data_IF_772670454146
#
_entry.id   IF_772670454146
#
_cell.length_a   1.000
_cell.length_b   1.000
_cell.length_c   1.000
_cell.angle_alpha   90.00
_cell.angle_beta   90.00
_cell.angle_gamma   90.00
#
_symmetry.space_group_name_H-M   'P 1'
#
loop_
_entity.id
_entity.type
_entity.pdbx_description
1 polymer ?
#
# COMPACT_ATOMS: atom_id res chain seq x y z
N UNK A 1 -6.69 5.22 7.27
CA UNK A 1 -7.44 5.61 5.92
C UNK A 1 -6.48 5.65 4.80
N UNK A 2 -6.89 5.22 3.42
CA UNK A 2 -6.43 4.91 2.49
C UNK A 2 -7.21 6.14 1.40
N UNK A 3 -6.55 7.10 0.84
CA UNK A 3 -7.75 7.59 -0.20
C UNK A 3 -8.81 6.72 -0.92
N UNK A 4 -7.76 5.65 -1.59
CA UNK A 4 -8.53 4.90 -2.59
C UNK A 4 -8.71 3.91 -2.74
N UNK A 5 -9.26 3.62 -1.02
CA UNK A 5 -9.43 2.22 -0.07
C UNK A 5 -11.06 2.78 0.39
N UNK A 6 -10.86 3.50 1.75
CA UNK A 6 -12.11 3.89 2.53
C UNK A 6 -12.34 5.45 2.79
N UNK A 7 -11.61 6.38 1.91
CA UNK A 7 -11.96 8.12 1.85
C UNK A 7 -13.37 8.23 1.83
N UNK A 8 -14.30 7.47 1.60
CA UNK A 8 -15.97 8.45 1.18
C UNK A 8 -16.70 7.84 2.98
N UNK A 9 -15.84 6.91 3.60
CA UNK A 9 -16.28 6.25 4.39
C UNK A 9 -15.92 7.52 5.73
N UNK A 10 -15.08 8.14 5.35
CA UNK A 10 -14.54 8.84 7.02
C UNK A 10 -14.86 10.35 6.79
N UNK A 11 -15.33 11.06 5.30
CA UNK A 11 -15.22 12.10 5.45
C UNK A 11 -15.50 13.47 6.29
N UNK A 12 -16.40 12.96 7.20
CA UNK A 12 -17.19 13.66 8.68
C UNK A 12 -16.36 13.65 9.44
N UNK A 13 -15.42 12.74 9.58
CA UNK A 13 -14.77 12.66 10.90
C UNK A 13 -13.54 13.86 11.05
N UNK A 14 -13.50 14.08 12.26
CA UNK A 14 -12.79 15.21 12.69
C UNK A 14 -11.64 15.29 12.83
N UNK A 15 -11.14 13.50 12.88
CA UNK A 15 -9.35 13.30 13.32
C UNK A 15 -9.51 11.77 12.22
N UNK A 16 -8.11 11.60 11.40
CA UNK A 16 -7.87 10.47 10.68
C UNK A 16 -6.48 9.77 11.03
N UNK A 17 -6.95 8.55 11.01
CA UNK A 17 -5.25 8.00 11.08
C UNK A 17 -5.06 7.35 9.45
N UNK A 18 -3.85 7.75 8.94
CA UNK A 18 -3.08 7.41 7.65
C UNK A 18 -2.79 6.32 7.72
N UNK A 19 -2.43 5.40 8.89
CA UNK A 19 -2.11 3.95 8.98
C UNK A 19 -0.33 4.52 8.90
N UNK A 20 0.45 4.01 7.89
CA UNK A 20 1.87 4.06 7.96
C UNK A 20 2.56 3.77 6.57
N UNK A 21 3.70 4.72 5.76
CA UNK A 21 4.18 4.50 4.64
C UNK A 21 4.21 3.41 3.92
N UNK A 22 4.10 2.42 4.44
CA UNK A 22 4.28 1.25 4.16
C UNK A 22 2.79 0.87 3.41
N UNK A 23 1.68 1.21 4.43
CA UNK A 23 0.48 0.59 4.48
C UNK A 23 0.05 1.32 3.18
N UNK A 24 0.30 2.96 3.22
CA UNK A 24 -0.19 3.74 1.96
C UNK A 24 0.33 3.42 0.59
N UNK A 25 1.35 2.31 0.51
CA UNK A 25 1.97 2.17 -0.75
C UNK A 25 0.91 0.99 -0.98
N UNK A 26 1.24 -0.52 -0.27
CA UNK A 26 0.71 -1.76 -0.21
C UNK A 26 -0.40 -2.17 -0.17
N UNK A 27 -1.48 -1.56 0.51
CA UNK A 27 -2.95 -1.76 1.33
C UNK A 27 -3.67 -1.70 0.10
N UNK A 28 -3.67 -0.65 -1.32
CA UNK A 28 -4.50 -0.27 -2.31
C UNK A 28 -3.77 -1.55 -3.07
N UNK A 29 -2.74 -2.29 -3.54
CA UNK A 29 -2.61 -4.02 -4.26
C UNK A 29 -3.41 -4.57 -3.41
N UNK A 30 -3.49 -4.84 -2.07
CA UNK A 30 -4.25 -5.80 -1.67
C UNK A 30 -5.38 -5.87 -2.07
N UNK A 31 -6.15 -4.63 -1.44
CA UNK A 31 -6.95 -4.15 -1.97
C UNK A 31 -7.52 -4.88 -3.57
N UNK A 32 -7.12 -4.50 -4.19
CA UNK A 32 -7.03 -4.91 -5.63
C UNK A 32 -6.77 -5.69 -5.99
N UNK A 33 -6.43 -6.98 -5.23
CA UNK A 33 -6.82 -8.50 -5.10
C UNK A 33 -7.60 -8.87 -4.57
N UNK A 34 -8.05 -8.25 -3.06
CA UNK A 34 -9.51 -8.75 -2.22
C UNK A 34 -10.41 -8.47 -3.31
N UNK A 35 -10.83 -7.35 -3.82
CA UNK A 35 -11.48 -7.01 -4.63
C UNK A 35 -12.19 -7.44 -6.05
N UNK A 36 -11.06 -8.26 -6.22
CA UNK A 36 -11.38 -9.35 -7.68
C UNK A 36 -11.40 -11.23 -6.96
N UNK A 37 -10.88 -11.42 -6.09
CA UNK A 37 -10.80 -12.69 -5.44
C UNK A 37 -10.87 -13.02 -4.18
N UNK A 38 -11.33 -14.07 -3.37
CA UNK A 38 -10.87 -14.06 -1.19
C UNK A 38 -9.39 -14.18 -1.83
N UNK A 39 -8.81 -13.76 -0.33
CA UNK A 39 -7.59 -13.71 -0.10
C UNK A 39 -7.35 -14.11 1.24
N UNK A 40 -7.32 -15.34 1.61
CA UNK A 40 -7.26 -15.55 3.00
C UNK A 40 -5.62 -15.06 3.89
N UNK A 41 -4.68 -14.88 3.20
CA UNK A 41 -4.08 -14.26 3.76
C UNK A 41 -3.06 -13.73 2.66
N UNK A 42 -2.34 -12.31 3.15
CA UNK A 42 -1.97 -11.37 2.74
C UNK A 42 -0.67 -11.05 3.83
N UNK A 43 1.03 -10.61 2.80
CA UNK A 43 2.08 -9.84 2.92
C UNK A 43 2.29 -9.08 2.62
N UNK A 44 2.73 -7.82 3.10
CA UNK A 44 3.83 -7.16 2.61
C UNK A 44 5.20 -6.71 3.23
N UNK A 45 6.11 -6.41 2.39
CA UNK A 45 7.25 -6.28 2.39
C UNK A 45 7.29 -4.97 2.20
N UNK A 46 7.63 -3.71 2.78
CA UNK A 46 8.07 -2.59 2.83
C UNK A 46 9.48 -2.53 2.53
N UNK A 47 10.10 -1.76 1.69
CA UNK A 47 11.55 -1.45 1.58
C UNK A 47 11.88 -0.50 1.57
N UNK A 48 12.30 0.79 2.73
CA UNK A 48 12.71 2.25 2.17
C UNK A 48 14.28 1.85 2.17
N UNK A 49 14.50 3.26 1.77
CA UNK A 49 16.00 4.00 2.34
C UNK A 49 16.26 4.06 3.91
N UNK A 50 17.63 3.53 4.35
CA UNK A 50 17.58 3.96 5.92
C UNK A 50 17.74 5.27 6.27
N UNK A 51 18.44 6.28 5.22
CA UNK A 51 18.08 7.74 5.01
C UNK A 51 16.83 7.84 5.35
N UNK A 52 15.66 7.54 4.52
CA UNK A 52 14.51 7.93 5.00
C UNK A 52 13.53 7.68 6.20
N UNK A 53 14.36 6.68 7.09
CA UNK A 53 13.66 6.24 8.11
C UNK A 53 14.03 7.30 9.35
N UNK A 54 13.83 7.98 10.25
CA UNK A 54 13.52 8.71 11.35
C UNK A 54 13.80 7.93 12.22
N UNK A 55 14.26 8.64 13.66
CA UNK A 55 14.31 8.22 15.13
C UNK A 55 13.03 7.60 15.43
N UNK A 56 11.67 8.75 14.92
CA UNK A 56 10.47 7.35 15.71
C UNK A 56 10.07 6.43 14.69
N UNK A 57 10.42 6.32 13.64
CA UNK A 57 10.40 4.85 12.42
C UNK A 57 11.12 3.68 13.46
N UNK A 58 12.67 4.05 13.77
CA UNK A 58 13.25 2.92 14.69
C UNK A 58 13.27 2.42 15.58
N UNK A 59 12.64 3.84 16.50
CA UNK A 59 12.13 3.02 17.89
C UNK A 59 10.71 2.75 18.08
N UNK A 60 10.08 2.55 17.01
CA UNK A 60 8.37 1.97 16.91
C UNK A 60 8.45 1.29 15.16
N UNK A 61 9.23 0.60 15.07
CA UNK A 61 9.17 -0.62 14.28
C UNK A 61 7.94 -1.98 14.62
N UNK A 62 7.64 -2.01 15.68
CA UNK A 62 6.74 -3.22 16.34
C UNK A 62 5.55 -2.67 15.86
N UNK A 63 5.24 -1.23 16.28
CA UNK A 63 3.88 -0.23 16.15
C UNK A 63 3.59 -0.10 15.13
N UNK A 64 4.61 0.23 14.15
CA UNK A 64 4.38 -0.07 12.25
C UNK A 64 4.35 -1.60 12.06
N UNK A 65 4.63 -2.78 12.20
CA UNK A 65 4.48 -3.93 12.02
C UNK A 65 3.34 -4.16 12.11
N UNK A 66 2.16 -4.28 13.60
CA UNK A 66 0.87 -4.38 14.06
C UNK A 66 -0.06 -3.20 13.32
N UNK A 67 0.07 -2.21 13.13
CA UNK A 67 -0.74 -1.32 12.30
C UNK A 67 -0.64 -1.27 11.10
N UNK A 68 0.70 -1.74 10.54
CA UNK A 68 0.13 -2.09 9.58
C UNK A 68 -0.40 -3.73 8.35
N UNK A 69 -0.09 -4.81 9.65
CA UNK A 69 -1.07 -6.15 9.11
C UNK A 69 -2.01 -5.79 9.64
N UNK A 70 -2.71 -5.51 11.26
CA UNK A 70 -4.47 -4.99 10.89
C UNK A 70 -4.83 -4.35 9.72
N UNK A 71 -4.17 -3.13 9.35
CA UNK A 71 -4.66 -2.85 8.35
C UNK A 71 -4.47 -3.29 6.51
N UNK A 72 -4.00 -4.57 6.74
CA UNK A 72 -4.06 -5.55 5.68
C UNK A 72 -5.00 -5.99 5.78
N UNK A 73 -5.59 -6.23 6.42
CA UNK A 73 -6.88 -7.20 7.36
C UNK A 73 -7.77 -6.38 6.94
N UNK A 74 -8.21 -5.08 7.97
CA UNK A 74 -9.44 -4.22 7.67
C UNK A 74 -9.68 -3.92 6.58
N UNK A 75 -8.60 -2.93 5.76
CA UNK A 75 -8.74 -1.98 4.53
C UNK A 75 -8.22 -2.78 3.30
N UNK A 76 -7.12 -3.96 3.79
CA UNK A 76 -6.83 -4.71 2.42
C UNK A 76 -7.87 -5.86 2.17
N UNK A 77 -8.56 -5.91 3.00
CA UNK A 77 -9.54 -7.19 2.82
C UNK A 77 -9.35 -8.82 2.73
N UNK A 78 -7.91 -8.90 2.99
CA UNK A 78 -6.92 -10.35 3.63
C UNK A 78 -7.59 -10.42 5.04
N UNK A 79 -8.18 -12.07 5.07
CA UNK A 79 -8.57 -12.56 6.24
C UNK A 79 -7.43 -12.68 7.40
N UNK A 80 -6.09 -12.95 6.86
CA UNK A 80 -4.84 -12.61 7.58
C UNK A 80 -3.95 -11.41 7.04
N UNK A 81 -3.41 -10.50 7.46
CA UNK A 81 -2.13 -9.66 7.49
C UNK A 81 -0.72 -10.00 7.99
N UNK A 82 0.09 -9.90 7.78
CA UNK A 82 1.28 -9.53 7.41
C UNK A 82 2.43 -8.72 7.38
N UNK A 83 3.06 -8.08 8.10
CA UNK A 83 3.72 -6.87 7.51
C UNK A 83 5.16 -6.99 7.75
N UNK A 84 6.36 -6.31 7.11
CA UNK A 84 7.44 -6.49 7.20
C UNK A 84 8.08 -5.12 6.65
N UNK A 85 9.01 -4.48 7.50
CA UNK A 85 9.54 -2.97 7.25
C UNK A 85 11.14 -3.72 7.00
N UNK A 86 11.76 -2.93 5.53
CA UNK A 86 13.19 -3.16 5.71
C UNK A 86 13.93 -2.14 5.44
N UNK A 87 15.21 -1.51 6.84
CA UNK A 87 16.01 -0.27 6.36
C UNK A 87 16.71 -0.91 5.87
N UNK A 88 16.76 -0.19 4.53
CA UNK A 88 17.91 -0.66 3.45
C UNK A 88 19.31 0.46 3.69
N UNK A 89 20.47 0.33 3.82
CA UNK A 89 21.69 0.56 3.87
C UNK A 89 22.17 1.21 2.70
N UNK A 90 21.85 0.45 1.76
CA UNK A 90 22.48 0.75 0.67
C UNK A 90 22.99 2.19 0.26
N UNK A 91 24.14 2.35 -0.57
CA UNK A 91 24.54 3.62 -1.04
C UNK A 91 24.83 3.54 -2.50
N UNK A 92 24.18 4.84 -3.48
CA UNK A 92 23.38 5.42 -3.51
C UNK A 92 22.12 4.77 -2.50
N UNK A 93 21.50 5.79 -2.10
CA UNK A 93 20.14 5.20 -1.24
C UNK A 93 19.12 4.94 -2.39
N UNK A 94 18.48 3.52 -2.09
CA UNK A 94 17.60 3.11 -3.04
C UNK A 94 16.30 3.93 -2.90
N UNK A 95 15.59 3.73 -3.93
CA UNK A 95 13.88 4.30 -4.08
C UNK A 95 13.13 3.31 -3.74
N UNK A 96 12.12 4.01 -2.98
CA UNK A 96 11.34 2.51 -1.71
C UNK A 96 10.92 1.77 -3.10
N UNK A 97 11.16 0.45 -2.53
CA UNK A 97 10.67 -0.55 -3.07
C UNK A 97 9.81 -1.68 -2.67
N UNK A 98 8.54 -1.60 -3.10
CA UNK A 98 7.47 -2.86 -1.94
C UNK A 98 7.24 -4.25 -2.65
N UNK A 99 6.82 -5.40 -1.71
CA UNK A 99 6.28 -5.97 -2.16
C UNK A 99 5.03 -6.52 -1.77
N UNK A 100 3.89 -6.85 -2.08
CA UNK A 100 2.42 -7.55 -1.63
C UNK A 100 2.55 -8.89 -2.58
N UNK A 101 2.06 -9.95 -1.24
CA UNK A 101 1.89 -11.45 -1.74
C UNK A 101 0.13 -11.53 -1.30
N UNK A 102 0.15 -11.90 -1.78
CA UNK A 102 -1.54 -12.73 -1.58
C UNK A 102 -1.73 -14.24 -1.84
N UNK A 103 -2.08 -14.67 -1.00
CA UNK A 103 -2.80 -16.07 -1.28
C UNK A 103 -4.10 -16.36 -2.11
N UNK A 104 -3.68 -17.22 -2.92
CA UNK A 104 -5.09 -16.63 -3.79
C UNK A 104 -5.63 -18.19 -3.99
N UNK A 105 -6.81 -18.74 -4.47
CA UNK A 105 -7.51 -19.62 -4.96
C UNK A 105 -6.64 -20.63 -6.35
N UNK A 106 -6.02 -21.44 -6.50
CA UNK A 106 -5.28 -22.16 -7.35
C UNK A 106 -6.50 -21.96 -8.96
N UNK A 107 -7.65 -21.18 -9.04
CA UNK A 107 -8.57 -21.14 -10.02
C UNK A 107 -9.22 -20.01 -10.16
N UNK A 108 -8.32 -19.02 -8.92
CA UNK A 108 -8.73 -17.48 -9.54
C UNK A 108 -8.33 -16.88 -10.66
N UNK A 109 -9.31 -16.53 -10.80
CA UNK A 109 -9.64 -15.24 -12.30
C UNK A 109 -8.09 -14.45 -11.92
N UNK A 110 -6.83 -15.01 -12.69
CA UNK A 110 -5.83 -14.10 -12.89
C UNK A 110 -5.95 -13.12 -13.47
N UNK A 111 -6.65 -12.72 -14.82
CA UNK A 111 -6.62 -11.45 -15.76
C UNK A 111 -7.81 -10.45 -15.02
N UNK A 112 -8.47 -10.91 -14.15
CA UNK A 112 -9.38 -9.65 -13.54
C UNK A 112 -8.42 -9.50 -12.45
N UNK A 113 -7.90 -9.78 -12.23
CA UNK A 113 -6.31 -9.41 -10.98
C UNK A 113 -5.78 -8.51 -11.50
N UNK A 114 -4.88 -9.15 -12.36
CA UNK A 114 -4.20 -8.12 -13.54
C UNK A 114 -4.86 -6.82 -13.44
N UNK A 115 -6.22 -6.73 -14.10
CA UNK A 115 -7.04 -5.89 -14.64
C UNK A 115 -6.88 -4.84 -13.34
N UNK A 116 -7.56 -5.44 -12.25
CA UNK A 116 -8.11 -4.67 -11.01
C UNK A 116 -6.76 -4.02 -10.25
N UNK A 117 -5.02 -4.57 -10.17
CA UNK A 117 -4.04 -4.06 -9.59
C UNK A 117 -3.59 -2.91 -10.80
N UNK A 118 -3.85 -3.09 -12.21
CA UNK A 118 -3.65 -1.64 -12.92
C UNK A 118 -4.56 -0.72 -13.06
N UNK A 119 -5.82 -0.29 -12.28
CA UNK A 119 -7.09 0.25 -12.46
C UNK A 119 -6.62 0.58 -10.95
N UNK A 120 -5.85 0.07 -9.99
CA UNK A 120 -5.58 0.87 -8.73
C UNK A 120 -4.79 1.37 -8.97
N UNK A 121 -3.04 0.92 -9.57
CA UNK A 121 -2.35 1.65 -9.90
C UNK A 121 -2.46 3.14 -10.43
N UNK A 122 -3.24 3.14 -11.42
CA UNK A 122 -3.74 4.66 -12.00
C UNK A 122 -4.68 5.01 -11.34
N UNK A 123 -5.34 5.13 -10.08
CA UNK A 123 -6.26 5.64 -9.07
C UNK A 123 -5.09 5.89 -8.21
N UNK A 124 -4.30 5.44 -7.27
CA UNK A 124 -3.00 5.92 -6.90
C UNK A 124 -2.21 7.05 -7.70
N UNK A 125 -1.64 6.82 -8.75
CA UNK A 125 -0.89 8.22 -9.64
C UNK A 125 -1.69 9.10 -9.55
N UNK A 126 -2.93 9.67 -9.11
CA UNK A 126 -3.73 10.19 -9.30
C UNK A 126 -2.78 11.40 -8.03
N UNK A 127 -2.57 11.09 -7.30
CA UNK A 127 -2.34 11.78 -5.77
C UNK A 127 -0.55 11.62 -5.68
N UNK A 128 -0.09 10.09 -6.21
CA UNK A 128 1.36 9.93 -6.25
C UNK A 128 2.08 9.31 -7.60
N UNK A 129 2.34 10.81 -8.28
CA UNK A 129 3.02 10.46 -9.61
C UNK A 129 3.92 9.30 -9.49
N UNK A 130 4.86 9.07 -8.81
CA UNK A 130 5.69 8.00 -8.58
C UNK A 130 5.54 6.61 -8.60
N UNK A 131 4.13 6.41 -8.71
CA UNK A 131 3.63 5.09 -7.78
C UNK A 131 3.48 4.29 -9.34
N UNK A 132 4.45 3.20 -9.03
CA UNK A 132 4.53 2.26 -10.41
C UNK A 132 4.86 0.70 -10.44
N UNK A 133 3.82 0.17 -11.15
CA UNK A 133 4.49 -1.60 -11.27
C UNK A 133 6.12 -1.68 -11.54
N UNK A 134 6.83 -2.39 -11.15
CA UNK A 134 8.42 -3.03 -11.11
C UNK A 134 7.94 -3.94 -12.64
N UNK A 135 6.85 -4.42 -12.25
CA UNK A 135 6.90 -5.95 -13.20
C UNK A 135 4.95 -6.15 -13.05
N UNK A 136 4.85 -6.94 -14.05
CA UNK A 136 3.83 -7.57 -14.40
C UNK A 136 3.01 -8.36 -12.90
N UNK A 137 1.99 -8.80 -12.57
CA UNK A 137 1.83 -9.47 -11.02
C UNK A 137 2.43 -10.46 -11.61
N UNK A 138 3.28 -11.28 -10.69
CA UNK A 138 3.50 -12.34 -11.05
C UNK A 138 2.39 -13.53 -10.54
N UNK A 139 1.97 -14.85 -10.98
CA UNK A 139 1.63 -15.75 -10.16
C UNK A 139 2.88 -17.11 -9.36
N UNK A 140 2.46 -17.72 -8.59
CA UNK A 140 3.26 -18.80 -8.45
C UNK A 140 1.99 -19.92 -8.23
N UNK A 141 2.61 -21.07 -8.99
CA UNK A 141 1.93 -22.08 -9.13
C UNK A 141 1.21 -23.08 -7.18
N UNK A 142 0.58 -23.39 -7.31
CA UNK A 142 -0.25 -23.81 -6.08
C UNK A 142 0.24 -25.10 -5.46
N UNK A 143 0.96 -24.80 -3.91
CA UNK A 143 2.11 -25.86 -3.31
C UNK A 143 1.47 -25.92 -1.95
N UNK A 144 1.95 -27.51 -1.33
CA UNK A 144 0.97 -28.38 -0.61
C UNK A 144 1.88 -27.25 1.05
N UNK A 145 2.58 -26.57 0.78
CA UNK A 145 3.19 -25.89 1.86
C UNK A 145 2.47 -24.55 2.16
N UNK A 146 1.44 -24.33 1.16
CA UNK A 146 0.67 -23.09 1.35
C UNK A 146 -1.06 -23.49 1.40
N UNK A 147 -1.35 -24.92 1.95
CA UNK A 147 -2.51 -25.61 1.57
C UNK A 147 -2.85 -25.65 0.46
N UNK A 148 -2.99 -25.86 -0.27
CA UNK A 148 -2.77 -25.80 -1.70
C UNK A 148 -3.47 -24.89 -2.51
N UNK A 149 -2.88 -23.41 -1.75
CA UNK A 149 -2.96 -21.93 -2.65
C UNK A 149 -2.17 -21.77 -3.67
N UNK A 150 -2.34 -21.19 -4.72
CA UNK A 150 -1.74 -20.10 -5.39
C UNK A 150 -1.23 -18.82 -5.03
N UNK A 151 -0.51 -18.26 -5.38
CA UNK A 151 0.04 -17.38 -4.92
C UNK A 151 0.30 -15.86 -5.90
N UNK A 152 -0.25 -14.83 -5.84
CA UNK A 152 -0.01 -13.53 -6.22
C UNK A 152 0.65 -13.01 -5.76
N UNK A 153 2.11 -12.30 -6.83
CA UNK A 153 3.36 -11.36 -5.96
C UNK A 153 2.86 -9.95 -7.34
N UNK A 154 2.99 -8.92 -6.43
CA UNK A 154 2.74 -7.42 -6.56
C UNK A 154 3.60 -6.70 -5.90
N UNK A 155 5.03 -6.05 -7.50
CA UNK A 155 6.13 -5.46 -7.23
C UNK A 155 5.86 -3.97 -7.21
N UNK A 156 5.83 -3.58 -6.17
CA UNK A 156 5.80 -1.93 -6.13
C UNK A 156 7.39 -0.97 -6.35
N UNK A 157 7.16 -0.07 -7.54
CA UNK A 157 8.64 1.50 -6.71
C UNK A 157 7.76 2.27 -6.38
N UNK A 158 7.64 3.70 -5.42
CA UNK A 158 7.06 4.63 -5.30
C UNK A 158 8.69 5.92 -5.12
N UNK A 159 8.65 6.25 -6.45
CA UNK A 159 9.39 7.71 -6.19
C UNK A 159 8.65 8.99 -6.16
N UNK A 160 9.88 9.64 -5.15
CA UNK A 160 8.99 10.62 -4.70
C UNK A 160 9.45 11.96 -5.65
N UNK A 161 8.82 13.02 -5.42
CA UNK A 161 8.70 13.72 -6.77
C UNK A 161 9.90 14.80 -6.50
N UNK A 162 10.47 14.81 -5.22
CA UNK A 162 12.02 15.36 -5.28
C UNK A 162 11.55 17.10 -5.17
N UNK A 163 10.52 17.64 -4.63
CA UNK A 163 10.04 19.06 -4.85
C UNK A 163 10.97 19.94 -3.44
N UNK A 164 10.36 18.37 -2.58
CA UNK A 164 11.39 19.07 -1.21
C UNK A 164 12.46 18.07 -0.40
N UNK A 165 12.19 16.52 -0.32
CA UNK A 165 13.19 15.59 0.02
C UNK A 165 13.55 14.97 -1.50
N UNK A 166 14.30 13.93 -1.26
CA UNK A 166 14.82 13.33 -2.14
C UNK A 166 13.85 12.62 -2.64
N UNK A 167 14.13 12.37 -4.37
CA UNK A 167 13.77 11.16 -4.91
C UNK A 167 13.55 9.53 -4.07
N UNK A 168 14.27 9.25 -3.46
CA UNK A 168 14.38 8.40 -2.73
C UNK A 168 13.43 8.05 -1.64
N UNK A 169 12.98 9.45 -0.96
CA UNK A 169 12.19 9.39 0.08
C UNK A 169 10.96 9.28 -0.41
N UNK A 170 10.32 8.42 -0.87
CA UNK A 170 8.85 8.24 -1.62
C UNK A 170 7.86 7.83 -0.94
N UNK A 171 8.47 7.49 0.86
CA UNK A 171 7.75 7.15 2.10
C UNK A 171 7.49 7.80 2.47
N UNK A 172 8.02 9.03 2.36
CA UNK A 172 7.49 10.38 3.07
C UNK A 172 6.65 11.47 2.10
N UNK A 173 6.97 11.35 0.85
CA UNK A 173 6.19 11.59 -0.47
C UNK A 173 4.93 11.17 0.20
N UNK A 174 4.56 9.76 -0.03
CA UNK A 174 3.77 9.23 -0.33
C UNK A 174 2.26 9.40 1.04
N UNK A 175 3.30 9.93 2.53
CA UNK A 175 2.20 10.07 3.38
C UNK A 175 1.99 11.72 2.91
N UNK A 176 2.56 12.56 2.58
CA UNK A 176 2.20 13.83 2.58
C UNK A 176 1.46 13.80 1.35
N UNK A 177 1.42 13.18 0.03
CA UNK A 177 0.38 13.26 -0.89
C UNK A 177 -0.79 12.61 -0.76
N UNK A 178 -0.71 11.57 0.43
CA UNK A 178 -2.02 11.05 0.57
C UNK A 178 -2.95 11.66 1.56
N UNK A 179 -2.16 12.77 2.63
CA UNK A 179 -2.40 13.22 3.54
C UNK A 179 -3.06 14.66 2.80
N UNK A 180 -2.26 15.51 1.94
CA UNK A 180 -3.11 16.39 1.12
C UNK A 180 -4.62 16.13 0.41
N UNK A 181 -4.33 14.56 -0.59
CA UNK A 181 -5.66 14.41 -1.13
C UNK A 181 -6.88 14.18 -0.12
N UNK A 182 -6.60 13.77 0.78
CA UNK A 182 -7.76 13.54 2.05
C UNK A 182 -8.02 14.68 2.30
N UNK A 183 -6.97 16.07 2.60
CA UNK A 183 -7.63 17.27 3.03
C UNK A 183 -7.87 17.80 1.81
N UNK A 184 -7.89 18.08 0.78
CA UNK A 184 -8.90 18.37 -0.44
C UNK A 184 -10.41 17.79 -0.41
N UNK A 185 -10.29 16.65 -0.34
CA UNK A 185 -11.96 15.86 -0.42
C UNK A 185 -12.55 15.74 1.04
N UNK A 186 -12.02 16.05 1.71
CA UNK A 186 -12.47 16.66 3.16
C UNK A 186 -13.46 18.08 3.01
N UNK A 187 -11.79 19.11 2.79
CA UNK A 187 -13.09 20.57 2.49
C UNK A 187 -14.14 20.61 1.55
N UNK A 188 -14.04 19.27 0.02
CA UNK A 188 -14.75 19.48 -0.62
C UNK A 188 -16.24 19.49 -0.22
N UNK A 189 -16.29 17.97 0.08
CA UNK A 189 -17.38 17.80 1.04
C UNK A 189 -17.76 18.54 1.76
N UNK A 190 -16.92 18.89 3.04
CA UNK A 190 -18.05 19.94 4.03
C UNK A 190 -18.44 21.05 3.27
N UNK A 191 -17.97 21.60 1.87
CA UNK A 191 -18.24 23.14 0.92
C UNK A 191 -19.50 22.24 0.49
N UNK A 192 -19.89 21.51 0.01
CA UNK A 192 -20.93 20.59 -0.43
C UNK A 192 -22.35 20.55 0.69
N UNK A 193 -21.86 20.31 2.16
CA UNK A 193 -22.81 19.89 3.10
C UNK A 193 -23.34 21.34 3.56
N UNK A 194 -22.72 22.23 3.37
CA UNK A 194 -22.80 23.59 3.93
C UNK A 194 -23.24 24.74 3.30
N UNK A 195 -23.31 24.43 2.03
CA UNK A 195 -23.68 24.81 0.77
C UNK A 195 -25.48 25.13 0.76
#
# INVERSE_FOLDING_TARGET
MIPVVNLTEHLDEPNVNMVTCGGQATIPMVWAVSRAVQVPYAEIVATVASRSAGPGTRANIDEFTRTTSSAVEVLGGAERGKAIIILNPVEPPMIMRDTVFCAIDADADRAAIIASVHDMVAEVQQYVPGYALRAEPQFDEPQDSWDGKARVGVFLEVKGNADYLPAYAGNLDIMTAAATRIGELMATHIKENVA
#
